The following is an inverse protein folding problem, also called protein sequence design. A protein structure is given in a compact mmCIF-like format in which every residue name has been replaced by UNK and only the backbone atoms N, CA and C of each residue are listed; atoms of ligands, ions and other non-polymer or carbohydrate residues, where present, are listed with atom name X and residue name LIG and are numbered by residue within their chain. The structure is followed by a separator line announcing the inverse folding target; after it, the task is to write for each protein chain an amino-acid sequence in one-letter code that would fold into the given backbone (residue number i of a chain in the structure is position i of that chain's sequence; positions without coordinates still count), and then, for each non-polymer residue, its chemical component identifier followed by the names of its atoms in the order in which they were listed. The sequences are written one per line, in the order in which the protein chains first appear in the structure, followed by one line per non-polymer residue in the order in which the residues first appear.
data_IF_019263908726
#
_entry.id   IF_019263908726
#
_cell.length_a   1.000
_cell.length_b   1.000
_cell.length_c   1.000
_cell.angle_alpha   90.00
_cell.angle_beta   90.00
_cell.angle_gamma   90.00
#
_symmetry.space_group_name_H-M   'P 1'
#
loop_
_entity.id
_entity.type
_entity.pdbx_description
1 polymer ?
#
# COMPACT_ATOMS: atom_id res chain seq x y z
N UNK A 1 -3.09 -22.37 15.88
CA UNK A 1 -3.86 -21.40 15.34
C UNK A 1 -4.00 -21.77 14.25
N UNK A 2 -5.47 -22.85 13.40
CA UNK A 2 -5.45 -22.87 12.00
C UNK A 2 -6.06 -21.41 11.05
N UNK A 3 -5.62 -21.31 10.24
CA UNK A 3 -6.24 -20.08 9.45
C UNK A 3 -7.45 -20.68 8.93
N UNK A 4 -8.45 -20.13 7.89
CA UNK A 4 -9.80 -20.28 8.22
C UNK A 4 -9.49 -20.92 6.24
N UNK A 5 -10.14 -21.59 5.72
CA UNK A 5 -10.08 -22.23 4.70
C UNK A 5 -10.17 -21.28 3.16
N UNK A 6 -10.91 -20.20 3.28
CA UNK A 6 -11.38 -19.45 2.63
C UNK A 6 -10.29 -18.54 2.23
N UNK A 7 -9.46 -18.11 3.25
CA UNK A 7 -8.62 -17.78 3.28
C UNK A 7 -7.20 -18.24 2.13
N UNK A 8 -7.31 -19.11 2.20
CA UNK A 8 -6.24 -20.14 1.24
C UNK A 8 -6.87 -20.35 -0.17
N UNK A 9 -8.18 -19.41 -0.17
CA UNK A 9 -8.13 -19.18 -1.57
C UNK A 9 -8.18 -17.93 -2.54
N UNK A 10 -7.40 -17.54 -1.68
CA UNK A 10 -6.85 -15.70 -1.73
C UNK A 10 -5.24 -15.86 -2.07
N UNK A 11 -5.42 -15.84 -3.30
CA UNK A 11 -4.35 -15.78 -4.41
C UNK A 11 -3.10 -14.34 -4.26
N UNK A 12 -1.99 -14.47 -3.96
CA UNK A 12 -1.31 -13.41 -3.09
C UNK A 12 -1.66 -12.59 -4.62
N UNK A 13 -1.56 -11.03 -4.52
CA UNK A 13 -1.65 -9.95 -5.47
C UNK A 13 -0.49 -9.74 -6.29
N UNK A 14 -0.69 -9.94 -7.86
CA UNK A 14 0.36 -9.80 -9.34
C UNK A 14 1.08 -8.38 -9.04
N UNK A 15 -0.36 -7.31 -8.36
CA UNK A 15 0.31 -6.02 -8.09
C UNK A 15 0.96 -5.62 -7.04
N UNK A 16 0.64 -6.38 -6.23
CA UNK A 16 1.84 -5.89 -4.69
C UNK A 16 3.03 -7.08 -4.97
N UNK A 17 3.43 -7.93 -5.63
CA UNK A 17 4.33 -8.57 -6.41
C UNK A 17 4.97 -7.62 -7.41
N UNK A 18 4.33 -7.07 -7.94
CA UNK A 18 4.86 -6.15 -9.11
C UNK A 18 5.69 -4.56 -8.65
N UNK A 19 4.83 -4.12 -7.21
CA UNK A 19 5.21 -2.88 -6.48
C UNK A 19 6.37 -3.18 -5.55
N UNK A 20 6.31 -4.25 -4.88
CA UNK A 20 7.20 -4.79 -4.07
C UNK A 20 9.28 -4.79 -4.49
N UNK A 21 8.73 -5.25 -6.19
CA UNK A 21 9.79 -5.67 -7.18
C UNK A 21 10.32 -3.97 -7.87
N UNK A 22 9.45 -3.06 -7.98
CA UNK A 22 9.45 -1.94 -8.34
C UNK A 22 10.35 -0.62 -7.57
N UNK A 23 10.02 -0.90 -6.22
CA UNK A 23 10.23 0.14 -5.04
C UNK A 23 12.13 -0.30 -4.80
N UNK A 24 12.54 -1.82 -5.46
CA UNK A 24 13.74 -1.74 -5.06
C UNK A 24 15.02 -1.06 -6.25
N UNK A 25 13.91 -0.58 -6.98
CA UNK A 25 15.07 0.00 -8.30
C UNK A 25 15.22 1.30 -8.78
N UNK A 26 16.30 1.95 -8.04
CA UNK A 26 16.45 3.32 -8.52
C UNK A 26 16.01 3.85 -9.69
N UNK A 27 15.22 4.89 -9.62
CA UNK A 27 15.10 5.63 -11.16
C UNK A 27 13.66 4.93 -11.95
N UNK A 28 13.41 4.40 -11.18
CA UNK A 28 11.81 3.70 -11.50
C UNK A 28 10.94 5.12 -11.82
N UNK A 29 10.05 5.32 -12.41
CA UNK A 29 8.66 6.18 -12.38
C UNK A 29 7.98 5.51 -12.42
N UNK A 30 7.16 5.20 -11.00
CA UNK A 30 5.68 4.35 -10.90
C UNK A 30 4.55 4.77 -10.89
N UNK A 31 4.18 4.36 -12.44
CA UNK A 31 2.88 4.97 -12.90
C UNK A 31 1.27 3.77 -12.56
N UNK A 32 2.03 2.69 -11.68
CA UNK A 32 1.11 1.95 -10.59
C UNK A 32 0.40 2.52 -10.01
N UNK A 33 1.04 3.10 -9.27
CA UNK A 33 0.41 3.83 -7.55
C UNK A 33 -0.88 4.97 -7.74
N UNK A 34 -1.90 3.84 -7.03
CA UNK A 34 -3.15 4.62 -7.04
C UNK A 34 -3.23 5.31 -5.49
N UNK A 35 -2.16 5.54 -5.24
CA UNK A 35 -2.24 6.64 -4.13
C UNK A 35 -1.94 8.08 -4.30
N UNK A 36 -2.37 9.07 -3.75
CA UNK A 36 -2.35 10.47 -3.60
C UNK A 36 -0.97 10.54 -3.29
N UNK A 37 0.17 11.80 -4.54
CA UNK A 37 1.22 12.12 -4.26
C UNK A 37 1.50 13.35 -3.47
N UNK A 38 -0.04 13.94 -2.45
CA UNK A 38 0.13 14.68 -1.83
C UNK A 38 0.30 14.01 -0.12
N UNK A 39 0.68 15.42 0.63
CA UNK A 39 0.60 14.89 2.02
C UNK A 39 -0.87 14.97 2.37
N UNK A 40 -1.09 14.46 3.61
CA UNK A 40 -2.10 14.84 4.34
C UNK A 40 -2.48 16.11 5.10
N UNK A 41 -3.47 16.80 4.67
CA UNK A 41 -3.62 18.66 5.03
C UNK A 41 -3.28 18.25 6.42
N UNK A 42 -2.15 19.42 6.80
CA UNK A 42 -2.06 19.69 8.24
C UNK A 42 -3.16 19.66 9.32
N UNK A 43 -4.08 20.53 8.77
CA UNK A 43 -5.63 19.88 10.12
C UNK A 43 -6.32 18.91 10.46
N UNK A 44 -5.93 18.11 9.16
CA UNK A 44 -6.49 16.73 9.23
C UNK A 44 -5.26 16.08 10.65
N UNK A 45 -4.19 16.15 10.26
CA UNK A 45 -2.97 15.60 11.05
C UNK A 45 -2.97 16.17 12.74
N UNK A 46 -3.53 17.31 12.41
CA UNK A 46 -3.40 17.91 14.09
C UNK A 46 -4.87 17.41 14.57
N UNK A 47 -5.87 17.70 13.99
CA UNK A 47 -7.36 16.46 14.77
C UNK A 47 -6.66 15.05 15.39
N UNK A 48 -6.19 14.05 14.39
CA UNK A 48 -5.30 13.13 14.46
C UNK A 48 -4.68 12.63 15.67
N UNK A 49 -3.91 14.01 16.13
CA UNK A 49 -3.48 14.17 16.96
C UNK A 49 -3.94 14.55 18.56
N UNK A 50 -5.27 15.00 18.70
CA UNK A 50 -5.87 15.85 19.63
C UNK A 50 -6.57 14.72 20.18
N UNK A 51 -7.14 13.68 19.57
CA UNK A 51 -7.83 12.05 19.96
C UNK A 51 -7.31 11.19 20.66
#
# INVERSE_FOLDING_TARGET
MALSDRLEMVNPSEIRKLFDLAQGIEGIISLGIGEPDFDTPEHIKEYAKKA
#
